data_IF_190929877906
#
_entry.id   IF_190929877906
#
_cell.length_a   1.000
_cell.length_b   1.000
_cell.length_c   1.000
_cell.angle_alpha   90.00
_cell.angle_beta   90.00
_cell.angle_gamma   90.00
#
_symmetry.space_group_name_H-M   'P 1'
#
loop_
_entity.id
_entity.type
_entity.pdbx_description
1 polymer ?
#
# COMPACT_ATOMS: atom_id res chain seq x y z
N UNK A 1 -53.44 10.29 -23.15
CA UNK A 1 -52.89 9.30 -22.07
C UNK A 1 -51.70 8.04 -22.76
N UNK A 2 -50.67 8.35 -22.80
CA UNK A 2 -49.61 7.73 -23.65
C UNK A 2 -48.69 7.14 -22.12
N UNK A 3 -48.61 5.51 -21.85
CA UNK A 3 -47.80 4.74 -21.80
C UNK A 3 -46.19 5.55 -21.48
N UNK A 4 -45.45 5.70 -21.03
CA UNK A 4 -43.96 5.76 -20.59
C UNK A 4 -43.55 4.48 -20.20
N UNK A 5 -42.61 4.13 -21.63
CA UNK A 5 -41.78 2.39 -21.02
C UNK A 5 -40.24 3.22 -20.02
N UNK A 6 -40.29 2.79 -19.32
CA UNK A 6 -38.97 3.29 -19.40
C UNK A 6 -38.35 1.98 -18.87
N UNK A 7 -37.22 2.12 -20.02
CA UNK A 7 -35.98 1.39 -20.64
C UNK A 7 -35.32 1.20 -19.28
N UNK A 8 -34.83 0.58 -18.38
CA UNK A 8 -34.08 0.73 -17.20
C UNK A 8 -32.55 0.46 -18.04
N UNK A 9 -31.52 0.89 -17.93
CA UNK A 9 -30.43 0.74 -18.78
C UNK A 9 -29.83 -0.21 -18.40
N UNK A 10 -29.09 -1.58 -19.11
CA UNK A 10 -28.60 -2.69 -18.84
C UNK A 10 -27.27 -2.16 -18.01
N UNK A 11 -27.25 -3.57 -16.98
CA UNK A 11 -26.47 -3.55 -16.00
C UNK A 11 -25.10 -3.15 -16.38
N UNK A 12 -24.18 -2.37 -15.88
CA UNK A 12 -22.74 -1.97 -15.88
C UNK A 12 -22.12 -2.86 -15.48
N UNK A 13 -21.87 -4.09 -15.92
CA UNK A 13 -21.30 -5.52 -15.67
C UNK A 13 -20.06 -4.74 -14.82
N UNK A 14 -19.67 -5.88 -13.97
CA UNK A 14 -18.49 -5.99 -12.80
C UNK A 14 -16.99 -6.16 -13.68
N UNK A 15 -17.19 -6.43 -15.03
CA UNK A 15 -15.89 -6.50 -15.84
C UNK A 15 -15.13 -5.33 -16.25
N UNK A 16 -15.92 -3.38 -16.03
CA UNK A 16 -15.05 -2.76 -15.35
C UNK A 16 -14.21 -2.23 -14.86
N UNK A 17 -14.40 -2.95 -13.38
CA UNK A 17 -13.86 -2.46 -12.17
C UNK A 17 -12.37 -3.73 -12.17
N UNK A 18 -12.06 -4.75 -12.66
CA UNK A 18 -11.55 -5.69 -12.45
C UNK A 18 -10.53 -5.23 -14.20
N UNK A 19 -10.67 -4.71 -15.29
CA UNK A 19 -10.15 -4.40 -16.22
C UNK A 19 -9.45 -3.23 -15.74
N UNK A 20 -10.15 -2.19 -15.05
CA UNK A 20 -9.29 -1.12 -14.46
C UNK A 20 -7.91 -1.17 -13.39
N UNK A 21 -8.33 -2.13 -12.31
CA UNK A 21 -7.55 -2.41 -11.75
C UNK A 21 -6.34 -3.07 -12.16
N UNK A 22 -6.24 -3.99 -13.17
CA UNK A 22 -5.30 -4.71 -13.80
C UNK A 22 -4.70 -3.86 -14.65
N UNK A 23 -4.86 -2.78 -15.46
CA UNK A 23 -4.64 -1.61 -16.03
C UNK A 23 -4.00 -0.71 -14.92
N UNK A 24 -4.18 -0.60 -13.82
CA UNK A 24 -3.58 0.41 -12.68
C UNK A 24 -2.59 -0.15 -12.60
N UNK A 25 -2.59 -1.59 -12.45
CA UNK A 25 -1.08 -2.02 -11.60
C UNK A 25 -0.10 -2.37 -12.77
N UNK A 26 -0.74 -2.26 -14.10
CA UNK A 26 0.20 -2.70 -15.49
C UNK A 26 1.35 -1.25 -15.18
N UNK A 27 0.72 -0.15 -14.58
CA UNK A 27 1.30 0.97 -14.04
C UNK A 27 2.32 1.39 -13.57
N UNK A 28 2.62 0.13 -12.16
CA UNK A 28 3.49 -0.20 -10.93
C UNK A 28 4.34 -0.78 -11.63
N UNK A 29 4.53 -2.01 -12.39
CA UNK A 29 5.33 -3.04 -12.73
C UNK A 29 6.55 -2.98 -12.18
N UNK A 30 7.11 -1.58 -12.65
CA UNK A 30 8.54 -1.35 -12.76
C UNK A 30 8.83 -1.01 -10.95
N UNK A 31 7.87 -0.35 -10.23
CA UNK A 31 8.15 -0.58 -8.84
C UNK A 31 8.31 -1.76 -7.89
N UNK A 32 7.38 -2.51 -8.45
CA UNK A 32 7.21 -3.89 -7.41
C UNK A 32 7.76 -5.04 -7.81
N UNK A 33 8.74 -5.47 -6.94
CA UNK A 33 9.39 -7.05 -7.28
C UNK A 33 8.06 -8.23 -7.82
N UNK A 34 8.93 -9.49 -8.04
CA UNK A 34 7.75 -10.66 -8.24
C UNK A 34 7.36 -11.27 -6.86
N UNK A 35 8.27 -10.92 -5.90
CA UNK A 35 7.69 -11.46 -4.05
C UNK A 35 6.59 -10.27 -4.04
N UNK A 36 6.64 -9.15 -3.98
CA UNK A 36 5.63 -8.34 -3.86
C UNK A 36 4.27 -8.31 -4.53
N UNK A 37 4.18 -8.37 -6.10
CA UNK A 37 3.25 -8.55 -6.68
C UNK A 37 2.30 -10.27 -6.43
N UNK A 38 3.43 -11.17 -6.09
CA UNK A 38 2.41 -12.43 -5.35
C UNK A 38 1.71 -12.00 -4.09
N UNK A 39 2.26 -11.41 -3.20
CA UNK A 39 1.78 -10.64 -2.26
C UNK A 39 0.31 -9.80 -2.34
N UNK A 40 0.18 -9.00 -3.44
CA UNK A 40 -0.61 -8.48 -3.86
C UNK A 40 -1.67 -9.09 -4.14
N UNK A 41 -1.55 -10.02 -5.45
CA UNK A 41 -2.42 -10.51 -6.27
C UNK A 41 -2.69 -12.20 -5.69
N UNK A 42 -1.89 -12.68 -4.22
CA UNK A 42 -1.95 -14.36 -4.44
C UNK A 42 -2.48 -14.89 -3.39
N UNK A 43 -3.18 -14.00 -2.27
CA UNK A 43 -3.99 -14.19 -1.32
C UNK A 43 -5.67 -13.85 -1.99
N UNK A 44 -6.21 -15.32 -1.88
CA UNK A 44 -7.90 -14.55 -1.82
C UNK A 44 -8.11 -13.72 -1.68
N UNK A 45 -9.18 -13.04 -2.69
CA UNK A 45 -9.98 -11.17 -1.90
C UNK A 45 -10.14 -10.87 -2.95
N UNK A 46 -10.96 -9.51 -2.74
CA UNK A 46 -11.54 -9.00 -4.00
C UNK A 46 -10.36 -7.96 -4.33
N UNK A 47 -10.87 -7.26 -5.64
CA UNK A 47 -10.45 -5.87 -5.90
C UNK A 47 -9.86 -5.14 -4.80
N UNK A 48 -10.93 -4.73 -3.85
CA UNK A 48 -10.51 -3.88 -2.65
C UNK A 48 -9.54 -4.56 -1.64
N UNK A 49 -8.92 -5.76 -1.73
CA UNK A 49 -8.50 -6.37 -0.64
C UNK A 49 -6.94 -6.37 -1.25
N UNK A 50 -6.66 -6.41 -2.96
CA UNK A 50 -5.58 -6.63 -3.62
C UNK A 50 -5.43 -4.95 -4.10
N UNK A 51 -6.05 -3.83 -3.42
CA UNK A 51 -5.46 -2.63 -3.68
C UNK A 51 -5.48 -2.09 -2.36
N UNK A 52 -5.51 -2.81 -1.09
CA UNK A 52 -5.16 -2.53 0.47
C UNK A 52 -3.91 -2.86 0.08
N UNK A 53 -3.40 -4.04 -0.50
CA UNK A 53 -2.09 -4.44 -0.36
C UNK A 53 -1.31 -3.83 -0.87
N UNK A 54 -1.22 -3.36 -2.27
CA UNK A 54 -0.98 -2.59 -2.78
C UNK A 54 -0.21 -1.19 -2.22
N UNK A 55 -1.36 -0.54 -1.83
CA UNK A 55 -1.11 0.36 -1.04
C UNK A 55 -0.43 0.14 0.30
N UNK A 56 -0.60 -0.58 1.32
CA UNK A 56 0.23 -0.97 2.55
C UNK A 56 2.00 -1.07 1.97
N UNK A 57 2.05 -1.86 1.03
CA UNK A 57 3.28 -1.99 0.24
C UNK A 57 4.06 -0.39 -0.14
N UNK A 58 3.16 -0.10 -1.20
CA UNK A 58 3.53 1.39 -0.94
C UNK A 58 3.77 2.54 -0.88
N UNK A 59 3.16 2.22 0.88
CA UNK A 59 3.72 3.15 2.09
C UNK A 59 4.85 2.46 2.71
N UNK A 60 5.28 1.57 2.96
CA UNK A 60 6.43 0.88 3.43
C UNK A 60 7.75 1.13 2.46
N UNK A 61 7.14 1.62 0.97
CA UNK A 61 8.31 1.36 0.38
C UNK A 61 8.54 3.04 0.45
N UNK A 62 7.94 4.10 0.52
CA UNK A 62 8.49 5.04 0.97
C UNK A 62 8.24 5.59 2.33
N UNK A 63 8.09 4.98 3.00
CA UNK A 63 8.74 5.19 4.57
C UNK A 63 10.15 4.54 4.47
N UNK A 64 10.31 3.83 4.20
CA UNK A 64 12.18 3.65 3.55
C UNK A 64 13.19 4.75 3.18
N UNK A 65 12.16 4.78 1.72
CA UNK A 65 12.81 5.93 0.80
C UNK A 65 12.96 7.31 1.72
N UNK A 66 11.98 7.35 2.20
CA UNK A 66 12.20 8.84 3.32
C UNK A 66 13.29 8.90 4.55
N UNK A 67 13.08 7.53 5.32
CA UNK A 67 14.13 7.62 6.00
C UNK A 67 15.78 7.25 5.87
N UNK A 68 15.86 7.07 4.21
CA UNK A 68 17.13 7.17 3.64
C UNK A 68 17.50 8.83 3.15
N UNK A 69 16.36 9.52 3.03
CA UNK A 69 16.49 11.09 2.91
C UNK A 69 17.13 11.08 1.29
N UNK A 70 16.88 9.80 0.69
CA UNK A 70 17.19 10.22 -1.26
C UNK A 70 16.45 10.64 -2.15
N UNK A 71 15.04 10.49 -1.54
CA UNK A 71 14.19 11.20 -2.32
C UNK A 71 13.60 10.58 -3.65
N UNK A 72 13.53 11.03 -4.71
CA UNK A 72 12.58 10.28 -5.85
C UNK A 72 13.84 9.33 -6.68
N UNK A 73 14.75 9.40 -6.59
CA UNK A 73 15.46 9.27 -7.24
C UNK A 73 16.06 7.69 -7.11
N UNK A 74 15.52 6.77 -6.02
CA UNK A 74 15.73 5.67 -6.03
C UNK A 74 14.79 4.66 -6.78
N UNK A 75 15.34 3.61 -7.11
CA UNK A 75 14.57 2.62 -7.98
C UNK A 75 14.18 1.43 -6.75
N UNK A 76 12.63 2.38 -6.94
CA UNK A 76 11.46 1.24 -6.12
C UNK A 76 11.97 -0.32 -6.36
N UNK A 77 12.24 -0.84 -7.23
CA UNK A 77 12.00 -2.36 -7.64
C UNK A 77 13.37 -2.76 -6.87
N UNK A 78 14.58 -2.68 -5.86
CA UNK A 78 15.28 -2.80 -5.26
C UNK A 78 15.23 -3.15 -4.07
N UNK A 79 14.36 -2.22 -3.61
CA UNK A 79 13.33 -2.67 -1.86
C UNK A 79 12.43 -3.48 -2.14
N UNK A 80 12.39 -4.87 -1.53
CA UNK A 80 11.03 -5.66 -1.95
C UNK A 80 10.71 -6.18 -0.35
N UNK A 81 10.01 -6.12 -0.38
CA UNK A 81 8.97 -6.12 1.16
C UNK A 81 8.38 -7.40 1.27
N UNK A 82 8.71 -8.54 2.04
CA UNK A 82 8.17 -10.03 2.40
C UNK A 82 7.19 -9.13 3.47
N UNK A 83 5.60 -9.55 3.57
CA UNK A 83 4.85 -9.18 4.82
C UNK A 83 4.34 -10.71 5.29
N UNK A 84 4.16 -10.98 6.60
CA UNK A 84 3.39 -12.02 7.26
C UNK A 84 1.78 -11.50 6.68
N UNK A 85 0.86 -12.50 6.82
CA UNK A 85 -0.87 -12.57 6.33
C UNK A 85 -1.03 -11.66 7.48
N UNK A 86 -0.69 -11.60 8.73
CA UNK A 86 -1.56 -11.24 9.65
C UNK A 86 -0.43 -9.39 9.96
N UNK A 87 0.78 -9.35 8.90
CA UNK A 87 1.05 -8.17 9.30
C UNK A 87 1.91 -7.73 10.39
N UNK A 88 2.11 -9.01 10.99
CA UNK A 88 2.81 -8.94 12.31
C UNK A 88 4.66 -9.14 11.90
N UNK A 89 4.51 -9.52 10.69
CA UNK A 89 6.55 -9.78 10.91
C UNK A 89 6.39 -8.78 9.21
N UNK A 90 7.42 -7.71 8.91
CA UNK A 90 8.00 -7.32 7.90
C UNK A 90 9.47 -7.32 7.71
N UNK A 91 9.74 -7.66 6.50
CA UNK A 91 10.94 -7.95 6.39
C UNK A 91 11.51 -6.96 5.04
N UNK A 92 12.43 -6.40 4.90
CA UNK A 92 13.25 -6.02 4.08
C UNK A 92 14.25 -6.55 2.89
N UNK A 93 14.43 -6.29 1.75
CA UNK A 93 15.47 -7.40 1.35
C UNK A 93 15.91 -6.10 0.12
N UNK A 94 17.06 -5.37 0.26
CA UNK A 94 17.70 -4.39 -0.83
C UNK A 94 18.59 -5.28 -1.86
N UNK A 95 18.30 -5.23 -3.21
CA UNK A 95 18.79 -6.49 -4.31
C UNK A 95 19.22 -7.45 -3.61
N UNK A 96 18.17 -7.88 -3.41
CA UNK A 96 18.06 -9.85 -2.23
C UNK A 96 18.80 -9.86 -1.28
N UNK A 97 19.16 -8.74 -0.76
CA UNK A 97 20.11 -9.30 0.93
C UNK A 97 19.06 -8.75 2.25
N UNK A 98 18.71 -9.59 2.73
CA UNK A 98 18.00 -9.19 4.12
C UNK A 98 18.89 -7.59 5.05
N UNK A 99 17.92 -6.40 5.20
CA UNK A 99 17.95 -5.63 5.73
C UNK A 99 18.03 -5.47 7.17
N UNK A 100 18.22 -6.53 7.90
CA UNK A 100 18.18 -6.58 9.27
C UNK A 100 18.17 -5.85 10.06
N UNK A 101 18.90 -4.57 9.58
CA UNK A 101 18.90 -3.23 10.92
C UNK A 101 18.08 -2.54 10.62
N UNK A 102 16.51 -2.75 9.73
CA UNK A 102 15.76 -2.09 9.17
C UNK A 102 14.33 -2.94 10.05
N UNK A 103 13.63 -1.60 10.45
CA UNK A 103 12.59 -2.35 11.24
C UNK A 103 11.42 -1.38 10.41
N UNK A 104 9.86 -1.85 10.86
CA UNK A 104 8.75 -1.66 10.38
C UNK A 104 7.88 -1.73 11.44
N UNK A 105 6.71 -0.72 10.97
CA UNK A 105 5.11 -0.43 11.56
C UNK A 105 4.26 -0.26 10.70
N UNK A 106 3.47 -0.68 11.05
CA UNK A 106 2.05 -0.23 10.00
C UNK A 106 0.98 -0.06 11.36
N UNK A 107 0.59 0.99 10.95
CA UNK A 107 -0.65 1.56 11.86
C UNK A 107 -1.39 1.95 11.19
N UNK A 108 -2.86 0.85 11.12
CA UNK A 108 -4.35 1.38 10.40
C UNK A 108 -4.74 3.17 10.96
N UNK A 109 -4.58 3.81 10.21
CA UNK A 109 -5.43 5.01 10.85
C UNK A 109 -6.64 5.25 10.65
N UNK A 110 -7.37 4.55 9.96
CA UNK A 110 -9.10 4.60 9.62
C UNK A 110 -8.99 2.80 8.88
N UNK A 111 -10.67 3.11 8.57
CA UNK A 111 -10.74 1.95 7.77
C UNK A 111 -10.22 1.55 5.87
N UNK A 112 -9.31 2.66 5.76
CA UNK A 112 -9.04 3.06 4.27
C UNK A 112 -7.32 3.46 4.38
N UNK A 113 -6.90 4.10 5.36
CA UNK A 113 -5.74 4.73 5.13
C UNK A 113 -4.57 4.08 6.48
N UNK A 114 -3.21 3.57 6.26
CA UNK A 114 -2.30 2.83 6.67
C UNK A 114 -1.82 3.80 6.82
N UNK A 115 -0.22 4.03 8.43
CA UNK A 115 0.46 4.97 8.39
C UNK A 115 1.53 3.50 8.65
N UNK A 116 2.92 3.79 7.43
CA UNK A 116 4.31 2.76 7.52
C UNK A 116 5.08 4.00 8.20
N UNK A 117 6.10 3.16 9.43
CA UNK A 117 6.95 3.72 10.15
C UNK A 117 8.54 2.92 9.68
N UNK A 118 9.42 3.46 9.21
CA UNK A 118 10.80 2.82 8.88
C UNK A 118 11.68 3.58 9.68
N UNK A 119 12.42 2.35 10.02
CA UNK A 119 13.49 3.00 11.23
C UNK A 119 14.29 1.68 10.85
N UNK A 120 16.05 2.23 10.92
CA UNK A 120 17.24 1.66 11.35
C UNK A 120 17.28 1.66 12.67
N UNK A 121 18.15 0.76 13.11
CA UNK A 121 18.67 0.73 14.42
C UNK A 121 18.23 0.10 15.60
N UNK A 122 18.01 0.70 16.22
CA UNK A 122 16.58 0.12 17.10
C UNK A 122 15.37 0.85 17.06
N UNK A 123 14.76 -0.35 17.42
CA UNK A 123 13.24 -0.03 17.36
C UNK A 123 12.80 0.73 18.59
N UNK A 124 12.08 1.98 17.95
CA UNK A 124 11.57 2.49 19.23
C UNK A 124 10.21 1.32 19.54
N UNK A 125 9.98 0.93 20.60
CA UNK A 125 8.59 0.00 20.63
C UNK A 125 7.42 0.86 21.44
N UNK A 126 7.32 1.64 21.31
CA UNK A 126 6.19 2.64 21.84
C UNK A 126 6.02 3.92 20.94
N UNK A 127 4.78 4.30 20.42
CA UNK A 127 4.64 5.12 19.12
C UNK A 127 2.98 5.46 19.90
N UNK A 128 3.16 6.67 20.30
CA UNK A 128 1.96 7.64 20.65
C UNK A 128 1.61 8.54 19.45
N UNK A 129 0.30 8.24 18.85
CA UNK A 129 -0.41 9.72 17.98
C UNK A 129 -1.03 10.62 18.45
N UNK A 130 -0.93 11.79 18.32
CA UNK A 130 -1.54 13.30 18.62
C UNK A 130 -2.19 13.54 16.96
N UNK A 131 -3.47 14.00 17.74
CA UNK A 131 -3.80 14.48 16.55
C UNK A 131 -3.79 16.04 16.73
N UNK A 132 -3.32 16.72 15.98
CA UNK A 132 -3.52 18.16 15.90
C UNK A 132 -4.46 18.75 14.91
N UNK A 133 -5.30 19.71 15.52
CA UNK A 133 -6.42 20.30 14.89
C UNK A 133 -5.21 21.32 14.26
N UNK A 134 -5.59 21.14 12.97
CA UNK A 134 -4.96 22.25 12.02
C UNK A 134 -5.53 23.95 12.19
N UNK A 135 -6.60 23.72 12.40
CA UNK A 135 -6.98 25.71 13.16
C UNK A 135 -6.57 25.86 14.29
N UNK A 136 -5.64 25.60 15.14
CA UNK A 136 -4.81 25.94 15.75
C UNK A 136 -3.05 25.70 15.51
N UNK A 137 -2.88 25.66 14.83
CA UNK A 137 -1.61 25.36 14.12
C UNK A 137 -0.75 27.23 13.59
N UNK A 138 -1.68 27.74 13.12
CA UNK A 138 -1.19 28.66 12.35
C UNK A 138 -1.84 30.62 13.19
N UNK A 139 -1.65 30.42 14.49
CA UNK A 139 -2.54 31.69 15.18
C UNK A 139 -1.11 31.82 15.73
#
# INVERSE_FOLDING_TARGET
MIRSTFRSPPFQSFATTMEALATFFECFDAQFGPREWKYIRGEPGDDLDQIRRFYLLWSLKEAYTKALGVGIVIDLKRQQFDIAPDTSAISLYVDGVHASTWHFKITPLDDSHYVSIAAEGAMVEEVSWKRLDASTAFQ
#
